data_IF_712594288724
#
_entry.id   IF_712594288724
#
_cell.length_a   1.000
_cell.length_b   1.000
_cell.length_c   1.000
_cell.angle_alpha   90.00
_cell.angle_beta   90.00
_cell.angle_gamma   90.00
#
_symmetry.space_group_name_H-M   'P 1'
#
loop_
_entity.id
_entity.type
_entity.pdbx_description
1 polymer ?
#
# COMPACT_ATOMS: atom_id res chain seq x y z
N UNK A 1 15.40 13.93 -17.71
CA UNK A 1 15.12 12.36 -17.84
C UNK A 1 14.56 12.13 -16.02
N UNK A 2 13.47 12.01 -15.20
CA UNK A 2 13.12 12.01 -14.53
C UNK A 2 14.05 11.58 -13.29
N UNK A 3 14.09 11.54 -12.09
CA UNK A 3 14.67 11.84 -10.75
C UNK A 3 14.21 10.31 -10.17
N UNK A 4 15.08 9.35 -10.83
CA UNK A 4 14.71 7.63 -11.13
C UNK A 4 13.97 6.93 -9.79
N UNK A 5 13.68 7.53 -9.00
CA UNK A 5 12.51 6.83 -7.93
C UNK A 5 11.07 7.49 -7.95
N UNK A 6 10.74 8.45 -8.96
CA UNK A 6 9.63 9.25 -8.62
C UNK A 6 7.77 8.67 -8.66
N UNK A 7 7.98 7.89 -9.94
CA UNK A 7 6.78 6.79 -9.81
C UNK A 7 6.09 6.27 -8.18
N UNK A 8 7.46 5.63 -7.12
CA UNK A 8 6.99 5.29 -6.31
C UNK A 8 6.60 5.93 -5.18
N UNK A 9 7.49 7.50 -5.15
CA UNK A 9 7.18 8.17 -4.35
C UNK A 9 5.78 8.66 -4.70
N UNK A 10 5.27 9.13 -5.79
CA UNK A 10 3.81 9.43 -6.34
C UNK A 10 2.62 8.22 -5.91
N UNK A 11 3.44 7.17 -5.89
CA UNK A 11 2.16 6.00 -5.58
C UNK A 11 2.27 6.12 -4.13
N UNK A 12 3.12 6.33 -3.14
CA UNK A 12 3.45 6.53 -1.58
C UNK A 12 2.36 7.65 -1.25
N UNK A 13 2.54 9.01 -1.65
CA UNK A 13 1.66 9.68 -1.43
C UNK A 13 0.40 9.50 -2.15
N UNK A 14 0.48 9.15 -3.15
CA UNK A 14 -1.46 8.66 -3.52
C UNK A 14 -1.88 7.88 -2.22
N UNK A 15 -1.25 6.45 -1.55
CA UNK A 15 -1.57 5.63 -0.80
C UNK A 15 -1.81 6.43 0.61
N UNK A 16 -0.85 7.29 1.24
CA UNK A 16 -1.28 7.91 1.89
C UNK A 16 -2.48 9.27 1.92
N UNK A 17 -2.53 9.92 0.90
CA UNK A 17 -3.55 10.84 0.82
C UNK A 17 -5.32 10.00 0.42
N UNK A 18 -5.08 9.02 -0.29
CA UNK A 18 -6.09 8.26 -0.37
C UNK A 18 -7.01 7.54 1.10
N UNK A 19 -6.06 7.34 1.76
CA UNK A 19 -6.83 7.05 2.69
C UNK A 19 -7.91 7.82 3.03
N UNK A 20 -7.59 8.92 3.92
CA UNK A 20 -8.32 9.90 4.75
C UNK A 20 -9.71 10.33 3.57
N UNK A 21 -9.60 10.25 2.49
CA UNK A 21 -10.22 10.72 1.29
C UNK A 21 -11.50 9.73 1.29
N UNK A 22 -11.08 8.49 1.27
CA UNK A 22 -11.67 7.19 1.14
C UNK A 22 -12.36 7.33 2.72
N UNK A 23 -12.03 7.69 3.94
CA UNK A 23 -12.70 7.71 4.75
C UNK A 23 -14.04 8.55 5.16
N UNK A 24 -13.62 9.82 4.56
CA UNK A 24 -15.26 11.10 3.69
C UNK A 24 -15.54 10.40 2.97
N UNK A 25 -15.59 9.68 2.59
CA UNK A 25 -16.40 8.81 1.19
C UNK A 25 -17.18 7.85 2.15
N UNK A 26 -16.63 6.96 2.60
CA UNK A 26 -16.90 5.76 3.55
C UNK A 26 -18.31 5.98 4.43
N UNK A 27 -17.66 6.43 5.61
CA UNK A 27 -18.93 6.99 6.84
C UNK A 27 -19.78 7.11 6.34
N UNK A 28 -19.92 8.50 5.92
CA UNK A 28 -21.17 8.88 5.54
C UNK A 28 -21.74 8.03 4.30
N UNK A 29 -21.68 7.10 3.84
CA UNK A 29 -22.04 6.01 3.07
C UNK A 29 -22.50 4.95 3.92
N UNK A 30 -21.78 4.56 5.03
CA UNK A 30 -22.23 3.87 5.97
C UNK A 30 -23.48 4.88 6.80
N UNK A 31 -23.31 5.70 7.13
CA UNK A 31 -24.57 6.49 7.72
C UNK A 31 -26.14 6.52 7.18
N UNK A 32 -25.94 6.71 5.90
CA UNK A 32 -26.73 6.60 4.80
C UNK A 32 -27.43 5.16 4.73
N UNK A 33 -26.77 4.21 4.65
CA UNK A 33 -27.50 2.84 4.74
C UNK A 33 -28.49 2.02 5.88
N UNK A 34 -27.84 3.39 7.17
CA UNK A 34 -29.09 2.91 8.36
C UNK A 34 -28.91 1.83 9.15
N UNK A 35 -27.38 0.96 8.99
CA UNK A 35 -27.15 -0.60 9.22
C UNK A 35 -26.32 0.03 11.01
N UNK A 36 -26.12 1.36 11.29
CA UNK A 36 -25.85 1.69 12.75
C UNK A 36 -26.72 1.97 13.51
N UNK A 37 -26.60 1.35 15.15
CA UNK A 37 -27.59 1.93 16.00
C UNK A 37 -27.90 3.17 15.94
N UNK A 38 -28.88 3.51 16.71
CA UNK A 38 -29.42 4.98 17.03
C UNK A 38 -27.77 5.38 17.97
N UNK A 39 -27.30 4.40 18.97
CA UNK A 39 -26.58 5.09 19.60
C UNK A 39 -25.20 5.64 18.84
N UNK A 40 -24.90 5.17 17.68
CA UNK A 40 -23.79 4.80 16.92
C UNK A 40 -23.84 6.58 15.58
N UNK A 41 -25.06 7.26 16.18
CA UNK A 41 -25.12 8.40 15.15
C UNK A 41 -23.56 9.07 14.91
N UNK A 42 -22.57 8.90 15.79
CA UNK A 42 -21.53 9.53 15.63
C UNK A 42 -20.47 8.91 14.59
N UNK A 43 -20.46 9.69 13.45
CA UNK A 43 -19.67 9.22 12.09
C UNK A 43 -18.28 9.48 12.70
N UNK A 44 -18.02 11.09 13.21
CA UNK A 44 -17.22 11.35 13.67
C UNK A 44 -16.17 10.71 14.67
N UNK A 45 -16.60 9.52 15.76
CA UNK A 45 -15.62 8.84 16.34
C UNK A 45 -14.69 7.84 14.87
N UNK A 46 -15.29 6.83 14.16
CA UNK A 46 -14.44 6.41 13.64
C UNK A 46 -13.64 7.24 11.88
N UNK A 47 -14.12 8.44 11.92
CA UNK A 47 -13.40 9.47 10.95
C UNK A 47 -11.88 9.72 11.71
N UNK A 48 -12.29 10.10 13.32
CA UNK A 48 -10.92 10.48 13.85
C UNK A 48 -10.14 9.12 14.49
N UNK A 49 -10.68 8.13 14.61
CA UNK A 49 -9.89 6.82 14.45
C UNK A 49 -9.13 6.99 13.00
N UNK A 50 -9.67 6.84 12.13
CA UNK A 50 -8.94 6.72 10.51
C UNK A 50 -8.02 7.49 10.89
N UNK A 51 -8.21 8.87 10.94
CA UNK A 51 -7.24 10.04 11.01
C UNK A 51 -6.03 10.20 11.84
N UNK A 52 -6.22 9.37 13.08
CA UNK A 52 -5.14 9.01 13.76
C UNK A 52 -4.45 8.50 13.58
N UNK A 53 -5.06 6.90 13.13
CA UNK A 53 -4.17 5.57 12.28
C UNK A 53 -3.20 6.59 11.11
N UNK A 54 -3.96 6.70 10.24
CA UNK A 54 -2.90 7.50 9.60
C UNK A 54 -1.57 8.85 10.05
N UNK A 55 -1.85 9.15 10.71
CA UNK A 55 -0.77 10.13 11.14
C UNK A 55 -0.20 9.37 12.20
N UNK A 56 -0.09 8.07 12.62
CA UNK A 56 0.76 7.04 12.99
C UNK A 56 1.21 6.33 11.83
N UNK A 57 0.69 6.08 11.02
CA UNK A 57 1.24 5.22 9.69
C UNK A 57 1.75 5.94 8.69
N UNK A 58 1.63 7.05 9.06
CA UNK A 58 2.71 7.97 7.72
C UNK A 58 4.22 8.02 7.99
N UNK A 59 4.83 8.31 9.26
CA UNK A 59 6.10 8.31 9.55
C UNK A 59 6.94 6.75 9.05
N UNK A 60 6.20 5.84 9.67
CA UNK A 60 6.12 3.90 9.18
C UNK A 60 6.56 3.83 7.75
N UNK A 61 5.42 4.04 6.59
CA UNK A 61 5.01 4.31 4.85
C UNK A 61 6.42 5.05 4.57
N UNK A 62 6.01 5.91 5.42
CA UNK A 62 7.85 7.09 4.71
C UNK A 62 8.86 6.54 5.16
N UNK A 63 9.13 5.86 6.07
CA UNK A 63 10.24 5.28 6.74
C UNK A 63 11.24 4.36 6.05
N UNK A 64 9.99 3.27 5.83
CA UNK A 64 9.94 2.09 4.67
C UNK A 64 10.31 2.69 3.28
N UNK A 65 9.72 3.04 2.73
CA UNK A 65 10.13 3.67 1.71
C UNK A 65 11.04 4.11 1.26
N UNK A 66 11.73 4.90 1.72
CA UNK A 66 13.22 5.86 1.66
C UNK A 66 14.28 4.69 2.08
N UNK A 67 13.88 3.86 3.23
CA UNK A 67 14.57 2.45 3.19
C UNK A 67 14.85 1.75 1.83
N UNK A 68 13.59 1.06 1.36
CA UNK A 68 13.78 0.99 -0.14
C UNK A 68 14.35 1.84 -1.06
N UNK A 69 13.91 3.21 -1.05
CA UNK A 69 14.63 3.77 -2.26
C UNK A 69 15.39 4.31 -2.27
N UNK A 70 16.09 4.24 -1.05
CA UNK A 70 17.44 5.31 -0.97
C UNK A 70 18.45 4.78 -1.46
N UNK A 71 19.13 3.53 -2.24
CA UNK A 71 19.98 3.26 -3.45
C UNK A 71 19.03 2.74 -5.03
N UNK A 72 18.21 3.24 -5.18
CA UNK A 72 17.02 2.82 -6.26
C UNK A 72 18.05 3.16 -7.42
N UNK A 73 18.18 1.95 -8.66
CA UNK A 73 18.90 1.95 -9.43
C UNK A 73 17.31 2.06 -10.84
N UNK A 74 17.35 2.67 -11.55
CA UNK A 74 16.42 3.05 -12.39
C UNK A 74 15.98 2.27 -13.37
N UNK A 75 17.09 1.50 -13.49
CA UNK A 75 16.60 0.30 -14.37
C UNK A 75 16.54 -1.38 -14.14
N UNK A 76 15.91 -1.22 -12.54
CA UNK A 76 15.46 -1.98 -12.27
C UNK A 76 14.12 -2.45 -12.67
N UNK A 77 13.88 -3.88 -13.27
CA UNK A 77 12.29 -4.37 -13.87
C UNK A 77 11.69 -4.67 -12.70
N UNK A 78 10.64 -4.72 -12.71
CA UNK A 78 9.50 -5.45 -11.34
C UNK A 78 9.46 -7.10 -10.83
N UNK A 79 10.31 -7.54 -12.25
CA UNK A 79 10.09 -9.21 -12.10
C UNK A 79 11.70 -9.24 -11.69
N UNK A 80 12.75 -8.39 -11.36
CA UNK A 80 13.76 -8.83 -10.72
C UNK A 80 13.70 -9.98 -10.16
N UNK A 81 15.19 -10.55 -10.41
CA UNK A 81 15.80 -11.14 -9.38
C UNK A 81 17.10 -11.42 -9.39
N UNK A 82 17.59 -11.16 -8.22
CA UNK A 82 19.15 -11.48 -8.17
C UNK A 82 20.12 -12.89 -7.37
N UNK A 83 20.24 -13.66 -8.65
CA UNK A 83 21.16 -15.14 -8.39
C UNK A 83 22.76 -14.35 -6.96
N UNK A 84 23.32 -13.53 -7.80
CA UNK A 84 24.39 -13.13 -7.42
C UNK A 84 24.33 -12.52 -5.58
N UNK A 85 22.62 -12.08 -5.24
CA UNK A 85 22.35 -12.08 -4.00
C UNK A 85 21.26 -12.36 -3.56
N UNK A 86 21.11 -14.06 -3.50
CA UNK A 86 20.05 -15.12 -3.43
C UNK A 86 19.41 -14.47 -2.50
N UNK A 87 19.75 -14.14 -0.80
CA UNK A 87 18.85 -14.45 0.51
C UNK A 87 18.01 -13.16 0.36
N UNK A 88 18.87 -11.85 -0.21
CA UNK A 88 18.41 -10.63 -0.18
C UNK A 88 17.28 -10.83 -1.40
N UNK A 89 16.98 -11.78 -2.09
CA UNK A 89 16.25 -11.80 -3.60
C UNK A 89 14.77 -12.94 -2.67
N UNK A 90 14.84 -14.01 -2.11
CA UNK A 90 14.53 -14.50 -1.06
C UNK A 90 13.60 -13.91 -0.16
N UNK A 91 14.50 -12.60 0.78
CA UNK A 91 13.95 -12.30 2.04
C UNK A 91 13.11 -10.77 1.62
N UNK A 92 13.14 -10.18 0.11
CA UNK A 92 12.47 -9.28 -0.28
C UNK A 92 10.83 -9.83 -1.10
N UNK A 93 11.08 -11.37 -1.68
CA UNK A 93 10.07 -11.66 -2.29
C UNK A 93 9.23 -11.98 -1.17
N UNK A 94 9.33 -12.86 -0.22
CA UNK A 94 8.78 -13.50 0.86
C UNK A 94 8.14 -12.48 1.65
N UNK A 95 9.07 -11.05 1.98
CA UNK A 95 7.90 -9.92 2.60
C UNK A 95 6.86 -9.42 2.16
N UNK A 96 7.30 -8.79 0.70
CA UNK A 96 6.92 -7.92 -0.27
C UNK A 96 5.24 -8.80 -1.20
N UNK A 97 6.73 -9.81 -1.84
CA UNK A 97 5.17 -10.79 -2.80
C UNK A 97 4.52 -11.37 -1.39
N UNK A 98 4.98 -11.89 -0.31
CA UNK A 98 3.88 -12.69 0.19
C UNK A 98 2.74 -11.68 1.16
N UNK A 99 2.93 -10.25 1.03
CA UNK A 99 2.23 -9.35 1.29
C UNK A 99 1.06 -9.13 0.34
N UNK A 100 1.47 -9.03 -1.28
CA UNK A 100 0.85 -9.17 -2.07
C UNK A 100 0.09 -10.29 -1.98
N UNK A 101 0.43 -11.37 -2.09
CA UNK A 101 -0.45 -12.82 -1.99
C UNK A 101 -1.77 -12.52 -0.80
N UNK A 102 -1.14 -11.85 -0.29
CA UNK A 102 -2.14 -11.73 1.20
C UNK A 102 -3.17 -10.87 0.80
N UNK A 103 -2.81 -9.73 0.30
CA UNK A 103 -3.95 -8.65 -0.23
C UNK A 103 -4.82 -9.12 -1.79
N UNK A 104 -4.35 -9.88 -2.39
CA UNK A 104 -4.59 -9.97 -3.71
C UNK A 104 -6.20 -11.12 -3.31
N UNK A 105 -5.46 -12.36 -1.97
CA UNK A 105 -6.52 -13.39 -1.74
C UNK A 105 -7.78 -12.05 -1.17
N UNK A 106 -7.64 -11.45 -0.07
CA UNK A 106 -8.28 -10.47 0.81
C UNK A 106 -9.27 -9.89 -0.04
N UNK A 107 -8.79 -9.44 -1.37
CA UNK A 107 -9.63 -8.73 -2.39
C UNK A 107 -10.50 -9.71 -3.08
N UNK A 108 -10.20 -10.98 -2.94
CA UNK A 108 -10.52 -12.40 -3.81
C UNK A 108 -12.25 -12.74 -3.25
N UNK A 109 -11.48 -12.73 -1.52
CA UNK A 109 -12.72 -13.46 -0.56
C UNK A 109 -14.10 -11.79 -0.75
N UNK A 110 -13.43 -10.79 -0.70
CA UNK A 110 -14.68 -9.86 -0.65
C UNK A 110 -15.25 -9.91 -1.50
N UNK A 111 -15.40 -10.09 -2.78
CA UNK A 111 -15.82 -10.33 -4.08
C UNK A 111 -16.98 -11.71 -4.19
N UNK A 112 -16.52 -12.67 -3.64
CA UNK A 112 -17.63 -14.21 -2.65
C UNK A 112 -18.37 -13.45 -1.81
N UNK A 113 -18.32 -12.68 -1.00
CA UNK A 113 -18.76 -12.35 -0.04
C UNK A 113 -20.04 -11.70 -0.25
N UNK A 114 -19.87 -10.83 -1.50
CA UNK A 114 -21.18 -9.77 -1.70
C UNK A 114 -21.30 -8.95 -1.18
N UNK A 115 -20.12 -7.77 -0.57
CA UNK A 115 -20.38 -6.94 -0.07
C UNK A 115 -21.42 -5.63 -0.76
N UNK A 116 -21.68 -4.89 0.22
CA UNK A 116 -22.16 -3.49 -0.44
C UNK A 116 -21.36 -2.47 -1.15
N UNK A 117 -21.45 -1.58 -2.26
CA UNK A 117 -20.75 -1.06 -2.72
C UNK A 117 -19.38 -0.05 -2.05
N UNK A 118 -20.18 0.53 -1.13
CA UNK A 118 -19.19 1.09 -0.25
C UNK A 118 -17.78 0.29 0.83
N UNK A 119 -18.77 -0.33 0.44
CA UNK A 119 -17.52 -1.39 1.07
C UNK A 119 -16.33 -2.20 0.39
N UNK A 120 -16.74 -2.02 -1.07
CA UNK A 120 -15.40 -2.12 -1.99
C UNK A 120 -14.57 -1.16 -2.05
N UNK A 121 -14.73 0.06 -1.68
CA UNK A 121 -13.47 1.44 -1.41
C UNK A 121 -12.63 0.63 -1.16
N UNK A 122 -12.53 -0.35 0.21
CA UNK A 122 -11.25 -1.41 0.50
C UNK A 122 -10.41 -2.03 -0.17
N UNK A 123 -11.02 -2.76 -0.88
CA UNK A 123 -10.37 -3.47 -1.80
C UNK A 123 -9.92 -2.90 -3.09
N UNK A 124 -10.38 -1.91 -3.49
CA UNK A 124 -10.04 -1.35 -4.47
C UNK A 124 -8.50 -0.38 -3.86
N UNK A 125 -8.69 0.47 -2.83
CA UNK A 125 -7.53 0.70 -1.79
C UNK A 125 -6.77 -0.16 -1.62
N UNK A 126 -6.65 -1.48 -1.33
CA UNK A 126 -5.35 -2.31 -1.29
C UNK A 126 -4.86 -2.64 -2.10
N UNK A 127 -5.82 -2.68 -3.37
CA UNK A 127 -5.04 -3.20 -5.09
C UNK A 127 -4.00 -2.47 -5.26
N UNK A 128 -3.86 -0.87 -4.91
CA UNK A 128 -2.69 0.60 -4.62
C UNK A 128 -2.10 -0.18 -4.31
N UNK A 129 -2.01 -0.77 -3.47
CA UNK A 129 -0.54 -1.40 -2.36
C UNK A 129 -0.10 -2.45 -3.23
N UNK A 130 -0.48 -3.22 -3.91
CA UNK A 130 0.28 -4.17 -5.20
C UNK A 130 1.63 -3.61 -6.16
N UNK A 131 1.01 -2.82 -6.76
CA UNK A 131 2.51 -1.95 -7.44
C UNK A 131 3.03 -1.32 -6.70
N UNK A 132 3.00 -0.83 -5.04
CA UNK A 132 3.62 -0.21 -4.78
C UNK A 132 4.83 -1.28 -3.66
N UNK A 133 4.15 -2.59 -3.23
CA UNK A 133 4.82 -3.16 -3.02
C UNK A 133 5.70 -4.07 -3.93
N UNK A 134 5.43 -4.50 -5.07
CA UNK A 134 6.10 -4.90 -5.88
C UNK A 134 6.98 -3.84 -6.16
N UNK A 135 7.50 -2.77 -6.57
CA UNK A 135 7.57 -1.24 -7.30
C UNK A 135 9.22 -1.74 -5.65
N UNK A 136 8.61 -1.97 -4.34
CA UNK A 136 9.40 -1.85 -2.78
C UNK A 136 10.16 -3.07 -3.26
N UNK A 137 10.21 -4.06 -3.32
CA UNK A 137 10.59 -5.70 -3.59
C UNK A 137 11.35 -5.40 -4.63
N UNK A 138 11.24 -4.91 -6.02
CA UNK A 138 11.83 -4.64 -6.94
C UNK A 138 13.25 -3.82 -6.65
N UNK A 139 13.02 -2.68 -6.24
CA UNK A 139 13.91 -1.56 -5.73
C UNK A 139 14.99 -2.41 -4.57
N UNK A 140 14.51 -3.85 -3.90
CA UNK A 140 15.56 -3.87 -2.90
C UNK A 140 16.02 -4.85 -3.46
N UNK A 141 15.26 -5.64 -3.95
CA UNK A 141 16.60 -6.75 -5.08
C UNK A 141 17.55 -6.17 -5.34
N UNK A 142 17.15 -4.85 -6.41
CA UNK A 142 18.35 -4.79 -6.82
C UNK A 142 19.48 -3.22 -7.06
N UNK A 143 19.16 -2.90 -5.78
CA UNK A 143 19.73 -1.73 -4.62
C UNK A 143 21.24 -2.42 -4.81
N UNK A 144 22.06 -1.31 -5.37
CA UNK A 144 23.16 -1.21 -4.58
C UNK A 144 24.32 -1.92 -6.25
N UNK A 145 24.19 -1.60 -7.29
CA UNK A 145 25.25 -2.02 -8.63
C UNK A 145 25.92 -0.93 -9.03
N UNK A 146 26.42 0.53 -8.05
CA UNK A 146 27.37 1.41 -8.49
C UNK A 146 28.41 0.74 -7.99
N UNK A 147 29.09 0.00 -8.57
CA UNK A 147 31.00 -0.71 -8.59
C UNK A 147 30.46 -1.98 -9.20
N UNK A 148 31.08 -1.67 -10.73
CA UNK A 148 32.51 -1.19 -11.14
C UNK A 148 32.56 -0.92 -12.45
N UNK A 149 33.54 -0.25 -13.36
CA UNK A 149 34.87 0.22 -12.56
C UNK A 149 34.63 1.87 -12.40
#
# INVERSE_FOLDING_TARGET
MPTRSWPLWLLTDLLLVLFPVLNFIYWPAVLRSGTLSPSEDSIAIPIYGSVLTMVLAVPVVMAIAWLCLRRYNPDTRVAAWRWDRPVRSIVATCLFGGAVMVILYAVVADRVVGLPWYDYLWPGYALLRVPWLLGLRAAVVDQGSSSQP
#
